data_IF_052542576479
#
_entry.id   IF_052542576479
#
_cell.length_a   1.000
_cell.length_b   1.000
_cell.length_c   1.000
_cell.angle_alpha   90.00
_cell.angle_beta   90.00
_cell.angle_gamma   90.00
#
_symmetry.space_group_name_H-M   'P 1'
#
loop_
_entity.id
_entity.type
_entity.pdbx_description
1 polymer ?
#
# COMPACT_ATOMS: atom_id res chain seq x y z
N UNK A 1 -17.15 16.61 9.84
CA UNK A 1 -16.96 17.74 8.42
C UNK A 1 -15.75 16.35 7.42
N UNK A 2 -16.67 15.89 6.54
CA UNK A 2 -15.81 15.14 5.50
C UNK A 2 -15.67 15.69 4.40
N UNK A 3 -14.14 16.29 4.64
CA UNK A 3 -13.53 16.92 3.66
C UNK A 3 -14.08 15.96 2.19
N UNK A 4 -14.37 16.69 1.32
CA UNK A 4 -14.89 16.10 -0.24
C UNK A 4 -13.56 15.92 -0.88
N UNK A 5 -12.79 14.27 -0.47
CA UNK A 5 -11.68 14.14 -1.47
C UNK A 5 -11.82 14.20 -3.34
N UNK A 6 -11.56 15.24 -3.72
CA UNK A 6 -11.84 16.08 -4.89
C UNK A 6 -13.31 15.78 -5.51
N UNK A 7 -13.65 15.75 -6.35
CA UNK A 7 -15.31 15.59 -7.35
C UNK A 7 -14.47 15.07 -8.45
N UNK A 8 -13.89 14.98 -8.64
CA UNK A 8 -12.91 14.46 -10.01
C UNK A 8 -13.51 12.90 -10.30
N UNK A 9 -13.88 12.04 -9.70
CA UNK A 9 -14.25 10.15 -10.04
C UNK A 9 -15.70 10.34 -10.20
N UNK A 10 -16.42 11.46 -10.10
CA UNK A 10 -17.61 11.46 -10.56
C UNK A 10 -17.06 12.02 -12.26
N UNK A 11 -16.29 12.97 -12.05
CA UNK A 11 -16.35 13.04 -14.30
C UNK A 11 -15.53 12.07 -15.03
N UNK A 12 -15.25 11.11 -14.37
CA UNK A 12 -14.04 9.78 -14.81
C UNK A 12 -15.43 8.92 -15.43
N UNK A 13 -16.52 8.84 -15.02
CA UNK A 13 -17.01 8.27 -15.67
C UNK A 13 -17.50 8.47 -17.48
N UNK A 14 -17.82 9.74 -17.92
CA UNK A 14 -17.65 10.17 -18.71
C UNK A 14 -16.49 9.28 -19.34
N UNK A 15 -15.83 8.90 -19.01
CA UNK A 15 -14.65 8.30 -19.75
C UNK A 15 -14.80 7.14 -20.62
N UNK A 16 -15.94 6.64 -20.04
CA UNK A 16 -16.72 5.18 -20.09
C UNK A 16 -18.09 5.02 -20.25
N UNK A 17 -18.67 6.52 -20.65
CA UNK A 17 -20.27 6.03 -20.77
C UNK A 17 -20.78 7.55 -21.36
N UNK A 18 -21.41 7.80 -22.59
CA UNK A 18 -21.60 8.83 -22.94
C UNK A 18 -22.65 9.85 -22.48
N UNK A 19 -23.44 9.00 -21.25
CA UNK A 19 -24.32 9.59 -20.17
C UNK A 19 -23.85 9.01 -19.02
N UNK A 20 -24.47 9.88 -17.92
CA UNK A 20 -24.70 9.48 -16.73
C UNK A 20 -26.26 10.11 -15.95
N UNK A 21 -26.46 8.64 -15.40
CA UNK A 21 -27.61 9.32 -14.48
C UNK A 21 -27.18 8.59 -12.82
N UNK A 22 -27.97 9.57 -12.33
CA UNK A 22 -27.83 9.57 -10.89
C UNK A 22 -29.05 9.74 -10.06
N UNK A 23 -29.69 8.71 -9.53
CA UNK A 23 -30.67 8.93 -8.64
C UNK A 23 -30.09 8.89 -7.10
N UNK A 24 -30.87 9.42 -6.44
CA UNK A 24 -30.24 9.72 -5.19
C UNK A 24 -31.53 10.05 -4.30
N UNK A 25 -31.32 9.50 -2.90
CA UNK A 25 -32.26 9.71 -2.05
C UNK A 25 -31.97 9.69 -0.68
N UNK A 26 -31.78 11.13 0.10
CA UNK A 26 -31.35 11.30 1.33
C UNK A 26 -31.42 10.63 2.72
N UNK A 27 -31.47 10.17 3.32
CA UNK A 27 -31.75 9.72 4.76
C UNK A 27 -33.39 10.84 5.40
N UNK A 28 -34.00 9.88 6.05
CA UNK A 28 -35.03 10.39 6.58
C UNK A 28 -34.26 11.51 8.11
N UNK A 29 -34.71 12.76 8.06
CA UNK A 29 -34.62 13.46 9.28
C UNK A 29 -35.98 14.12 9.92
N UNK A 30 -35.46 14.41 11.07
CA UNK A 30 -36.84 15.08 11.79
C UNK A 30 -37.04 16.33 11.00
N UNK A 31 -36.24 17.39 10.52
CA UNK A 31 -36.43 18.32 9.35
C UNK A 31 -37.02 17.78 7.66
N UNK A 32 -36.89 16.81 7.45
CA UNK A 32 -37.30 15.96 6.26
C UNK A 32 -37.42 14.42 6.49
N UNK A 33 -39.12 14.44 6.73
CA UNK A 33 -39.34 12.74 7.51
C UNK A 33 -39.81 11.82 6.08
N UNK A 34 -39.78 12.39 4.73
CA UNK A 34 -40.58 12.09 3.60
C UNK A 34 -39.18 12.29 2.87
N UNK A 35 -38.40 11.72 2.76
CA UNK A 35 -37.39 12.20 1.33
C UNK A 35 -38.08 11.79 0.15
N UNK A 36 -37.67 12.66 -0.64
CA UNK A 36 -38.09 12.26 -2.19
C UNK A 36 -36.62 12.24 -2.94
N UNK A 37 -37.04 10.70 -3.42
CA UNK A 37 -35.92 10.22 -4.42
C UNK A 37 -35.81 11.32 -5.97
N UNK A 38 -34.39 12.04 -6.24
CA UNK A 38 -34.37 13.20 -7.46
C UNK A 38 -33.27 12.25 -8.65
N UNK A 39 -33.38 12.55 -9.93
CA UNK A 39 -32.61 12.05 -10.62
C UNK A 39 -31.74 13.03 -11.22
N UNK A 40 -30.59 13.20 -11.29
CA UNK A 40 -29.46 13.70 -11.90
C UNK A 40 -29.46 13.58 -13.40
N UNK A 41 -29.10 14.02 -14.99
CA UNK A 41 -28.94 13.03 -16.08
C UNK A 41 -28.07 14.54 -16.32
N UNK A 42 -27.14 13.86 -17.07
CA UNK A 42 -26.04 14.60 -17.98
C UNK A 42 -25.64 13.67 -19.19
N UNK A 43 -24.88 14.70 -20.19
CA UNK A 43 -24.14 13.55 -21.45
C UNK A 43 -22.85 14.46 -21.40
N UNK A 44 -21.69 13.79 -21.87
CA UNK A 44 -20.34 13.94 -22.26
C UNK A 44 -20.49 15.81 -23.04
N UNK A 45 -21.18 15.55 -24.19
CA UNK A 45 -21.03 16.82 -24.98
C UNK A 45 -22.30 17.47 -25.01
N UNK A 46 -22.90 17.95 -23.74
CA UNK A 46 -23.60 18.49 -23.11
C UNK A 46 -23.31 19.90 -22.10
N UNK A 47 -23.97 20.87 -22.27
CA UNK A 47 -23.63 22.13 -21.48
C UNK A 47 -24.58 22.36 -20.65
N UNK A 48 -25.74 21.09 -20.41
CA UNK A 48 -26.87 21.15 -19.70
C UNK A 48 -26.59 19.85 -18.93
N UNK A 49 -27.60 19.97 -17.51
CA UNK A 49 -27.61 18.89 -17.07
C UNK A 49 -29.57 18.88 -16.79
N UNK A 50 -30.26 18.01 -16.30
CA UNK A 50 -31.42 18.17 -15.76
C UNK A 50 -31.21 17.60 -14.61
N UNK A 51 -32.66 18.21 -13.69
CA UNK A 51 -32.70 17.65 -12.30
C UNK A 51 -34.24 17.39 -11.89
N UNK A 52 -34.84 16.15 -11.78
CA UNK A 52 -36.16 16.17 -11.53
C UNK A 52 -36.58 14.81 -10.60
N UNK A 53 -37.68 15.49 -10.11
CA UNK A 53 -38.10 14.33 -8.59
C UNK A 53 -38.46 12.93 -9.68
N UNK A 54 -37.56 12.24 -9.10
CA UNK A 54 -37.49 10.56 -9.59
C UNK A 54 -39.08 9.88 -9.96
N UNK A 55 -39.63 9.44 -11.58
CA UNK A 55 -40.78 9.08 -11.33
C UNK A 55 -41.14 7.86 -10.97
N UNK A 56 -39.96 7.23 -10.59
CA UNK A 56 -40.12 5.57 -10.19
C UNK A 56 -40.14 5.30 -8.80
N UNK A 57 -40.66 6.67 -7.85
CA UNK A 57 -40.63 7.55 -6.37
C UNK A 57 -39.43 6.73 -5.65
N UNK A 58 -39.46 6.17 -4.42
CA UNK A 58 -38.37 5.77 -3.64
C UNK A 58 -37.99 4.57 -4.20
N UNK A 59 -37.72 4.03 -5.73
CA UNK A 59 -36.99 2.76 -5.75
C UNK A 59 -36.08 2.33 -4.74
N UNK A 60 -35.04 3.59 -4.22
CA UNK A 60 -34.09 2.93 -3.71
C UNK A 60 -34.45 2.68 -2.72
N UNK A 61 -35.56 3.16 -1.77
CA UNK A 61 -36.05 2.06 -0.75
C UNK A 61 -35.83 0.75 -0.48
N UNK A 62 -35.94 0.41 -1.67
CA UNK A 62 -35.98 -1.54 -1.79
C UNK A 62 -34.61 -1.92 -1.39
N UNK A 63 -33.57 -1.31 -1.51
CA UNK A 63 -32.27 -1.80 -0.43
C UNK A 63 -32.00 -1.03 0.72
N UNK A 64 -32.55 0.17 0.91
CA UNK A 64 -31.96 0.72 2.41
C UNK A 64 -32.79 2.27 2.77
N UNK A 65 -32.47 2.99 3.96
CA UNK A 65 -33.77 4.11 4.34
C UNK A 65 -33.11 4.93 3.53
N UNK A 66 -31.69 4.85 2.45
CA UNK A 66 -31.20 6.28 1.70
C UNK A 66 -30.12 5.33 0.70
N UNK A 67 -30.25 5.70 -0.32
CA UNK A 67 -29.11 5.41 -1.02
C UNK A 67 -28.99 6.45 -2.84
N UNK A 68 -27.71 6.43 -3.34
CA UNK A 68 -27.33 6.68 -4.47
C UNK A 68 -27.18 5.51 -5.66
N UNK A 69 -27.67 5.73 -6.58
CA UNK A 69 -27.38 4.46 -7.67
C UNK A 69 -27.23 5.45 -8.62
N UNK A 70 -26.08 4.80 -9.33
CA UNK A 70 -24.91 5.66 -11.06
C UNK A 70 -25.56 5.14 -12.00
N UNK A 71 -25.74 5.08 -13.03
CA UNK A 71 -26.17 4.22 -14.19
C UNK A 71 -25.74 5.00 -15.20
N UNK A 72 -24.59 3.95 -15.75
CA UNK A 72 -23.92 4.06 -16.90
C UNK A 72 -24.09 3.69 -18.01
N UNK A 73 -24.48 3.87 -19.34
CA UNK A 73 -24.54 3.32 -20.78
C UNK A 73 -23.54 3.14 -21.12
N UNK A 74 -22.65 1.99 -20.77
CA UNK A 74 -21.73 1.04 -21.72
C UNK A 74 -21.74 1.25 -22.93
N UNK A 75 -21.10 1.60 -24.16
CA UNK A 75 -21.16 1.31 -25.26
C UNK A 75 -20.52 -0.08 -25.42
N UNK A 76 -21.08 -0.74 -26.19
CA UNK A 76 -19.78 -1.82 -26.95
C UNK A 76 -18.94 -1.01 -28.33
N UNK A 77 -17.85 -1.35 -28.19
CA UNK A 77 -16.85 -1.15 -29.52
C UNK A 77 -16.11 0.17 -28.86
N UNK A 78 -16.37 0.49 -27.59
CA UNK A 78 -15.60 1.84 -27.04
C UNK A 78 -14.09 1.27 -26.94
N UNK A 79 -13.83 0.04 -26.27
CA UNK A 79 -12.51 -0.42 -25.94
C UNK A 79 -12.67 -0.02 -23.98
N UNK A 80 -13.74 0.43 -23.86
CA UNK A 80 -13.66 -0.29 -22.79
C UNK A 80 -14.86 -1.33 -21.90
N UNK A 81 -14.95 -2.24 -22.75
CA UNK A 81 -16.09 -3.73 -22.55
C UNK A 81 -15.33 -4.50 -21.43
N UNK A 82 -13.97 -4.07 -21.31
CA UNK A 82 -12.87 -4.34 -19.85
C UNK A 82 -14.08 -4.22 -18.73
N UNK A 83 -14.95 -3.28 -18.23
CA UNK A 83 -15.44 -2.69 -17.56
C UNK A 83 -16.85 -3.56 -17.13
N UNK A 84 -17.04 -4.79 -18.29
CA UNK A 84 -18.25 -5.35 -18.11
C UNK A 84 -17.81 -6.87 -17.94
N UNK A 85 -16.54 -6.90 -17.77
CA UNK A 85 -15.67 -8.01 -17.53
C UNK A 85 -15.83 -7.95 -15.50
N UNK A 86 -16.74 -9.32 -15.72
CA UNK A 86 -16.51 -9.43 -13.69
C UNK A 86 -15.01 -9.74 -13.27
N UNK A 87 -14.14 -10.55 -13.68
CA UNK A 87 -13.09 -10.98 -13.14
C UNK A 87 -11.86 -9.52 -13.44
N UNK A 88 -11.76 -8.64 -14.31
CA UNK A 88 -11.60 -7.85 -14.29
C UNK A 88 -11.90 -6.67 -13.13
N UNK A 89 -13.14 -6.13 -13.10
CA UNK A 89 -13.62 -5.54 -11.93
C UNK A 89 -13.15 -6.09 -10.13
N UNK A 90 -13.14 -7.37 -10.41
CA UNK A 90 -12.57 -8.19 -8.93
C UNK A 90 -10.87 -7.64 -8.95
N UNK A 91 -10.42 -7.36 -10.19
CA UNK A 91 -8.77 -7.71 -10.06
C UNK A 91 -8.54 -5.78 -9.65
N UNK A 92 -9.43 -5.04 -10.31
CA UNK A 92 -9.54 -3.74 -10.32
C UNK A 92 -9.88 -3.37 -8.51
N UNK A 93 -11.04 -3.96 -8.12
CA UNK A 93 -11.30 -3.97 -6.70
C UNK A 93 -9.93 -3.93 -5.64
N UNK A 94 -9.41 -5.48 -5.78
CA UNK A 94 -8.27 -5.99 -4.86
C UNK A 94 -7.44 -5.18 -5.02
N UNK A 95 -6.59 -4.79 -6.41
CA UNK A 95 -5.32 -3.62 -6.63
C UNK A 95 -5.94 -2.20 -5.44
N UNK A 96 -7.06 -1.83 -5.33
CA UNK A 96 -7.41 -0.26 -5.54
C UNK A 96 -7.77 -0.28 -3.78
N UNK A 97 -8.57 -1.16 -3.76
CA UNK A 97 -9.55 -1.61 -2.53
C UNK A 97 -9.93 -2.11 -1.84
N UNK A 98 -8.56 -3.12 -2.08
CA UNK A 98 -9.29 -4.89 -1.11
C UNK A 98 -9.20 -4.46 0.76
N UNK A 99 -8.55 -3.61 1.08
CA UNK A 99 -8.15 -3.18 2.23
C UNK A 99 -9.25 -2.28 3.21
N UNK A 100 -10.10 -1.16 2.34
CA UNK A 100 -10.95 -0.66 2.88
C UNK A 100 -12.38 -1.41 3.05
N UNK A 101 -12.38 -2.27 3.98
CA UNK A 101 -13.28 -2.52 4.29
C UNK A 101 -14.22 -2.13 5.46
N UNK A 102 -14.20 -1.05 6.05
CA UNK A 102 -14.97 -0.22 6.10
C UNK A 102 -16.64 0.03 5.44
N UNK A 103 -16.25 -0.12 4.25
CA UNK A 103 -17.12 0.42 3.19
C UNK A 103 -16.67 -0.70 2.34
N UNK A 104 -17.83 -1.85 2.65
CA UNK A 104 -18.06 -2.69 2.05
C UNK A 104 -18.19 -2.71 0.40
N UNK A 105 -17.58 -3.16 -0.71
CA UNK A 105 -17.78 -3.24 -2.15
C UNK A 105 -18.40 -4.55 -2.56
N UNK A 106 -19.50 -4.93 -3.14
CA UNK A 106 -19.90 -6.07 -3.35
C UNK A 106 -19.83 -5.75 -5.09
N UNK A 107 -19.83 -7.26 -5.71
CA UNK A 107 -20.32 -7.48 -7.15
C UNK A 107 -21.49 -8.20 -7.54
N UNK A 108 -22.37 -7.82 -8.48
CA UNK A 108 -23.21 -8.72 -8.85
C UNK A 108 -22.39 -9.76 -9.47
N UNK A 109 -22.89 -11.01 -9.42
CA UNK A 109 -22.11 -11.93 -10.64
C UNK A 109 -23.12 -12.15 -11.60
N UNK A 110 -22.68 -12.10 -12.77
CA UNK A 110 -23.76 -11.76 -14.32
C UNK A 110 -24.03 -13.24 -14.20
N UNK A 111 -23.08 -14.20 -14.40
CA UNK A 111 -22.91 -15.42 -14.84
C UNK A 111 -23.81 -16.69 -13.79
N UNK A 112 -23.61 -16.40 -12.19
CA UNK A 112 -24.59 -17.21 -11.49
C UNK A 112 -25.76 -16.81 -10.52
N UNK A 113 -26.82 -16.99 -10.85
CA UNK A 113 -28.30 -16.23 -10.09
C UNK A 113 -28.17 -15.13 -9.61
N UNK A 114 -27.27 -14.41 -10.34
CA UNK A 114 -27.52 -12.43 -9.60
C UNK A 114 -26.72 -12.51 -7.98
N UNK A 115 -26.28 -13.19 -7.57
CA UNK A 115 -26.02 -13.43 -6.53
C UNK A 115 -24.68 -12.17 -6.25
N UNK A 116 -25.01 -11.02 -5.10
CA UNK A 116 -23.57 -10.08 -4.77
C UNK A 116 -23.04 -11.05 -4.07
N UNK A 117 -21.54 -10.39 -4.31
CA UNK A 117 -20.30 -11.02 -3.71
C UNK A 117 -19.52 -10.32 -3.18
N UNK A 118 -19.06 -10.32 -2.15
CA UNK A 118 -18.51 -8.81 -1.69
C UNK A 118 -16.79 -9.39 -1.93
N UNK A 119 -15.90 -8.10 -2.57
CA UNK A 119 -15.02 -8.23 -2.90
C UNK A 119 -13.76 -8.15 -1.72
N UNK A 120 -13.61 -6.80 -1.02
CA UNK A 120 -12.98 -6.41 -0.51
C UNK A 120 -12.82 -7.31 0.99
N UNK A 121 -12.44 -8.49 1.04
CA UNK A 121 -12.80 -8.87 2.39
C UNK A 121 -11.48 -8.49 3.17
N UNK A 122 -10.46 -8.99 2.47
CA UNK A 122 -9.16 -8.80 3.55
C UNK A 122 -9.09 -8.09 4.30
N UNK A 123 -8.73 -7.99 5.57
CA UNK A 123 -8.51 -7.15 6.89
C UNK A 123 -7.30 -6.34 6.84
N UNK A 124 -6.96 -4.82 6.56
CA UNK A 124 -5.30 -4.24 6.32
C UNK A 124 -4.89 -4.70 7.75
N UNK A 125 -3.71 -6.24 7.39
CA UNK A 125 -3.10 -6.49 8.73
C UNK A 125 -2.15 -5.36 9.66
N UNK A 126 -1.89 -4.00 8.91
CA UNK A 126 -1.05 -3.05 9.18
C UNK A 126 -1.73 -2.40 10.03
N UNK A 127 -3.29 -2.81 10.19
CA UNK A 127 -3.95 -1.62 11.25
C UNK A 127 -4.34 -2.57 12.69
N UNK A 128 -3.82 -3.59 12.42
CA UNK A 128 -3.89 -4.68 13.73
C UNK A 128 -2.85 -3.95 14.82
N UNK A 129 -3.35 -4.72 16.01
CA UNK A 129 -2.15 -4.50 16.94
C UNK A 129 -1.05 -5.72 16.57
N UNK A 130 0.51 -5.43 16.67
CA UNK A 130 1.15 -6.05 16.41
C UNK A 130 1.54 -7.31 16.51
N UNK A 131 1.12 -7.52 18.29
CA UNK A 131 1.15 -8.44 19.41
C UNK A 131 0.35 -9.59 19.21
N UNK A 132 -1.27 -8.84 18.22
CA UNK A 132 -2.55 -10.06 18.03
C UNK A 132 -2.38 -10.49 16.64
N UNK A 133 -0.93 -10.52 15.83
CA UNK A 133 -0.77 -11.54 14.33
C UNK A 133 0.27 -12.19 14.95
N UNK A 134 -0.04 -13.17 14.33
CA UNK A 134 0.83 -14.57 14.10
C UNK A 134 1.67 -14.01 13.30
N UNK A 135 2.71 -14.93 13.32
CA UNK A 135 3.95 -14.93 12.51
C UNK A 135 3.69 -15.34 11.07
N UNK A 136 2.91 -16.51 11.19
CA UNK A 136 1.96 -17.08 9.75
C UNK A 136 0.81 -16.16 9.26
N UNK A 137 0.58 -15.35 9.82
CA UNK A 137 -0.40 -13.97 9.20
C UNK A 137 0.90 -13.01 8.64
N UNK A 138 1.76 -12.62 9.21
CA UNK A 138 2.76 -11.87 8.70
C UNK A 138 3.19 -12.50 7.36
N UNK A 139 3.80 -13.67 7.21
CA UNK A 139 3.91 -14.15 6.01
C UNK A 139 3.07 -14.66 4.82
N UNK A 140 1.69 -15.02 4.76
CA UNK A 140 0.76 -15.13 4.26
C UNK A 140 -0.15 -13.62 3.66
N UNK A 141 0.55 -12.39 4.33
CA UNK A 141 0.32 -11.48 4.04
C UNK A 141 1.86 -10.97 2.90
N UNK A 142 2.79 -11.32 3.71
CA UNK A 142 4.17 -11.03 2.17
C UNK A 142 4.06 -11.59 1.29
N UNK A 143 3.41 -13.04 0.92
CA UNK A 143 2.79 -13.75 -0.16
C UNK A 143 2.08 -13.08 -1.19
N UNK A 144 0.86 -12.22 -0.59
CA UNK A 144 0.42 -11.52 -0.82
C UNK A 144 0.72 -10.21 -1.79
N UNK A 145 1.80 -9.55 -1.27
CA UNK A 145 2.67 -8.49 -1.62
C UNK A 145 3.72 -8.53 -2.45
N UNK A 146 3.98 -9.97 -2.72
CA UNK A 146 5.25 -9.92 -3.63
C UNK A 146 4.59 -11.06 -4.41
N UNK A 147 4.44 -10.75 -6.58
CA UNK A 147 3.89 -11.76 -7.11
C UNK A 147 4.87 -12.73 -7.15
N UNK A 148 6.18 -12.94 -6.65
CA UNK A 148 6.92 -14.09 -7.06
C UNK A 148 6.48 -15.12 -6.12
N UNK A 149 5.52 -16.92 -7.17
CA UNK A 149 5.29 -17.71 -6.51
C UNK A 149 6.21 -17.99 -5.38
N UNK A 150 5.83 -18.78 -4.54
CA UNK A 150 6.24 -18.90 -2.97
C UNK A 150 7.44 -18.15 -2.26
N UNK A 151 6.63 -16.78 -2.71
CA UNK A 151 7.40 -15.61 -1.93
C UNK A 151 7.68 -15.94 -0.18
N UNK A 152 9.08 -15.73 -0.09
CA UNK A 152 9.40 -16.23 1.29
C UNK A 152 9.75 -14.69 2.47
N UNK A 153 9.57 -14.38 3.12
CA UNK A 153 10.49 -13.39 3.99
C UNK A 153 11.29 -14.00 5.25
N UNK A 154 12.37 -13.12 5.37
CA UNK A 154 13.64 -14.04 6.37
C UNK A 154 13.17 -12.52 7.27
N UNK A 155 12.60 -11.50 7.10
CA UNK A 155 11.52 -11.02 8.65
C UNK A 155 11.07 -9.49 8.35
N UNK A 156 10.42 -9.52 9.67
CA UNK A 156 9.73 -8.06 9.12
C UNK A 156 9.75 -7.24 10.38
N UNK A 157 9.27 -6.01 10.25
CA UNK A 157 8.89 -4.64 11.35
C UNK A 157 7.89 -3.78 10.88
N UNK A 158 6.91 -3.44 11.82
CA UNK A 158 5.18 -3.35 11.92
C UNK A 158 5.23 -2.39 13.20
N UNK A 159 5.02 -1.20 12.80
CA UNK A 159 4.78 -0.04 13.48
C UNK A 159 3.86 1.15 13.32
N UNK A 160 3.45 1.73 14.44
CA UNK A 160 2.84 3.08 13.98
C UNK A 160 3.49 4.68 14.31
N UNK A 161 4.03 5.54 12.86
CA UNK A 161 5.01 6.54 13.29
C UNK A 161 3.92 7.43 13.13
N UNK A 162 4.56 8.72 13.33
CA UNK A 162 4.33 9.97 13.11
C UNK A 162 5.45 10.77 12.48
N UNK A 163 5.09 11.62 10.66
CA UNK A 163 5.91 12.23 9.99
C UNK A 163 6.74 13.38 10.68
N UNK A 164 6.27 13.59 11.72
CA UNK A 164 6.69 14.65 12.50
C UNK A 164 5.83 16.36 11.91
N UNK A 165 5.02 16.35 10.57
CA UNK A 165 4.79 17.19 10.15
C UNK A 165 3.23 16.84 10.37
N UNK A 166 2.76 16.20 11.52
CA UNK A 166 1.24 15.98 11.83
C UNK A 166 0.43 15.05 11.09
N UNK A 167 1.30 13.80 9.81
CA UNK A 167 0.30 13.02 9.37
C UNK A 167 1.13 12.03 10.05
N UNK A 168 0.08 11.01 10.93
CA UNK A 168 0.61 9.70 11.43
C UNK A 168 0.16 8.71 10.40
N UNK A 169 0.71 7.62 10.13
CA UNK A 169 1.07 6.73 9.52
C UNK A 169 1.14 5.62 10.07
N UNK A 170 0.92 4.09 9.72
CA UNK A 170 1.24 2.49 9.68
C UNK A 170 2.02 2.16 8.78
N UNK A 171 2.85 1.67 8.81
CA UNK A 171 3.88 0.65 7.68
C UNK A 171 4.15 -0.44 8.71
N UNK A 172 4.47 -1.36 7.51
CA UNK A 172 4.93 -2.44 7.59
C UNK A 172 6.66 -2.72 6.23
N UNK A 173 7.29 -3.61 6.69
CA UNK A 173 8.72 -3.55 6.34
C UNK A 173 8.86 -4.70 6.15
N UNK A 174 9.19 -5.53 4.84
CA UNK A 174 9.89 -7.37 4.91
C UNK A 174 10.99 -6.83 4.18
N UNK A 175 11.82 -7.74 4.65
CA UNK A 175 13.36 -8.78 4.18
C UNK A 175 12.65 -10.09 3.23
N UNK A 176 12.84 -9.54 2.12
CA UNK A 176 12.86 -11.22 1.27
C UNK A 176 13.76 -11.81 1.34
N UNK A 177 13.28 -13.31 1.55
CA UNK A 177 14.48 -14.39 1.72
C UNK A 177 15.59 -14.52 0.94
N UNK A 178 15.15 -13.92 -0.67
CA UNK A 178 16.26 -14.15 -2.31
C UNK A 178 15.70 -12.85 -2.71
N UNK A 179 16.29 -12.13 -3.07
CA UNK A 179 16.86 -10.74 -4.42
C UNK A 179 16.11 -11.14 -5.55
N UNK A 180 15.44 -10.40 -6.58
CA UNK A 180 15.38 -11.03 -7.44
C UNK A 180 17.15 -11.27 -8.05
N UNK A 181 17.30 -12.07 -9.30
CA UNK A 181 18.57 -12.55 -10.46
C UNK A 181 18.72 -11.52 -10.81
N UNK A 182 17.73 -10.26 -11.54
CA UNK A 182 18.93 -9.06 -11.78
C UNK A 182 18.44 -7.82 -10.80
N UNK A 183 18.56 -7.74 -9.91
CA UNK A 183 18.18 -6.94 -8.77
C UNK A 183 19.58 -5.54 -8.96
N UNK A 184 20.87 -5.84 -9.10
CA UNK A 184 21.94 -5.61 -9.29
C UNK A 184 21.98 -5.12 -10.38
N UNK A 185 21.82 -5.48 -11.79
CA UNK A 185 21.70 -4.92 -12.95
C UNK A 185 20.56 -4.19 -13.25
N UNK A 186 19.22 -4.09 -12.55
CA UNK A 186 18.19 -2.99 -13.20
C UNK A 186 19.19 -1.35 -12.67
N UNK A 187 18.20 -0.99 -13.14
CA UNK A 187 18.83 0.64 -12.98
C UNK A 187 17.80 0.80 -11.68
N UNK A 188 17.49 2.62 -11.19
CA UNK A 188 17.12 3.04 -10.09
C UNK A 188 15.67 3.34 -10.68
N UNK A 189 14.79 3.22 -9.76
CA UNK A 189 13.50 3.29 -10.46
C UNK A 189 12.61 2.23 -10.86
N UNK A 190 13.37 1.07 -10.83
CA UNK A 190 12.63 -0.38 -11.61
C UNK A 190 11.76 -1.04 -10.57
N UNK A 191 12.24 -0.48 -9.36
CA UNK A 191 11.51 -1.44 -8.45
C UNK A 191 10.59 -0.37 -7.29
N UNK A 192 9.04 -1.26 -7.70
CA UNK A 192 7.96 -0.83 -6.91
C UNK A 192 7.34 -2.14 -5.66
N UNK A 193 8.41 -1.59 -5.19
CA UNK A 193 8.66 -2.18 -3.62
C UNK A 193 7.85 -1.48 -2.27
N UNK A 194 7.10 -0.41 -2.44
CA UNK A 194 6.63 0.74 -1.52
C UNK A 194 4.99 0.87 -2.20
N UNK A 195 4.00 0.22 -1.39
CA UNK A 195 2.27 0.57 -1.41
C UNK A 195 2.13 1.73 -0.66
N UNK A 196 2.13 2.84 -1.13
CA UNK A 196 1.61 3.86 -0.58
C UNK A 196 0.10 4.15 -0.68
N UNK A 197 -0.56 3.85 0.85
CA UNK A 197 -1.79 3.75 0.83
C UNK A 197 -2.67 4.91 1.46
N UNK A 198 -3.34 5.67 1.45
CA UNK A 198 -4.33 6.76 2.22
C UNK A 198 -4.97 6.39 2.24
N UNK A 199 -6.01 6.30 4.25
CA UNK A 199 -7.27 5.68 4.34
C UNK A 199 -7.43 4.23 4.11
N UNK A 200 -6.49 3.67 3.84
CA UNK A 200 -6.57 1.90 3.24
C UNK A 200 -6.72 2.20 1.73
N UNK A 201 -7.05 3.07 1.03
CA UNK A 201 -6.88 3.62 -0.53
C UNK A 201 -5.64 2.97 -0.63
N UNK A 202 -5.31 2.46 -2.07
CA UNK A 202 -4.06 2.02 -3.09
C UNK A 202 -3.81 3.70 -3.62
N UNK A 203 -2.72 4.05 -3.53
CA UNK A 203 -2.72 6.28 -4.13
C UNK A 203 -1.38 5.38 -5.02
N UNK A 204 -0.32 4.75 -4.70
CA UNK A 204 0.76 4.48 -5.68
C UNK A 204 1.72 3.69 -5.32
N UNK A 205 2.68 2.86 -6.16
CA UNK A 205 3.55 1.98 -5.70
C UNK A 205 4.75 2.54 -6.46
N UNK A 206 5.06 3.79 -7.25
CA UNK A 206 5.79 4.67 -7.78
C UNK A 206 6.09 5.47 -7.00
N UNK A 207 7.14 5.95 -5.85
CA UNK A 207 7.56 7.35 -5.19
C UNK A 207 8.73 7.85 -6.02
N UNK A 208 8.87 7.28 -6.78
CA UNK A 208 10.05 7.80 -7.58
C UNK A 208 11.83 7.03 -7.45
N UNK A 209 12.37 7.42 -8.23
CA UNK A 209 13.74 6.98 -7.93
C UNK A 209 14.42 7.80 -6.69
N UNK A 210 14.23 8.62 -6.09
CA UNK A 210 15.04 9.26 -5.31
C UNK A 210 14.57 8.64 -4.20
N UNK A 211 13.21 7.92 -3.83
CA UNK A 211 12.33 7.83 -2.48
C UNK A 211 13.10 6.82 -1.31
N UNK A 212 13.71 5.85 -2.00
CA UNK A 212 14.48 4.99 -1.06
C UNK A 212 15.99 5.01 -1.52
N UNK A 213 17.30 4.52 -1.06
CA UNK A 213 18.43 4.70 -1.14
C UNK A 213 18.56 3.38 -1.53
N UNK A 214 19.00 3.24 -2.85
CA UNK A 214 19.23 2.02 -3.63
C UNK A 214 19.72 0.67 -3.11
N UNK A 215 20.67 0.84 -1.88
CA UNK A 215 20.99 -0.58 -1.09
C UNK A 215 19.45 -1.29 -0.29
N UNK A 216 18.27 -0.23 -0.24
CA UNK A 216 17.12 -0.33 0.49
C UNK A 216 16.26 -0.96 -0.51
N UNK A 217 16.50 -1.07 -1.95
CA UNK A 217 15.50 -1.00 -2.62
C UNK A 217 14.75 -2.67 -2.66
N UNK A 218 15.22 -3.74 -2.05
CA UNK A 218 15.03 -4.91 -1.63
C UNK A 218 14.08 -5.11 -0.84
N UNK A 219 13.48 -3.95 0.00
CA UNK A 219 12.55 -4.02 0.70
C UNK A 219 11.30 -3.95 0.56
N UNK A 220 10.41 -4.76 0.93
CA UNK A 220 8.85 -4.56 0.26
C UNK A 220 7.99 -3.64 1.53
N UNK A 221 7.53 -2.96 1.07
CA UNK A 221 7.22 -1.84 2.27
C UNK A 221 5.85 -1.34 2.12
N UNK A 222 4.67 -1.16 3.14
CA UNK A 222 3.80 -0.80 2.71
C UNK A 222 3.09 0.49 3.81
N UNK A 223 2.85 1.72 3.19
CA UNK A 223 2.61 2.60 4.13
C UNK A 223 1.60 2.98 4.31
N UNK A 224 0.40 3.42 5.47
CA UNK A 224 -0.70 3.85 5.16
C UNK A 224 -0.97 5.12 6.25
N UNK A 225 -0.94 6.07 5.43
CA UNK A 225 -0.96 7.13 6.09
C UNK A 225 -2.47 7.53 6.40
N UNK A 226 -2.82 8.27 7.95
CA UNK A 226 -4.41 9.01 8.06
C UNK A 226 -4.67 9.77 7.32
N UNK A 227 -3.93 10.58 7.04
CA UNK A 227 -4.22 11.96 6.18
C UNK A 227 -3.24 12.26 5.25
N UNK A 228 -2.73 12.74 3.86
CA UNK A 228 -2.10 13.29 3.47
C UNK A 228 -2.76 14.02 2.22
N UNK A 229 -2.11 15.27 2.13
CA UNK A 229 -2.66 16.23 0.91
C UNK A 229 -2.55 15.74 -0.26
N UNK A 230 -3.38 15.04 -1.22
CA UNK A 230 -2.97 14.59 -2.38
C UNK A 230 -3.35 15.59 -3.52
N UNK A 231 -2.53 15.45 -4.77
CA UNK A 231 -2.95 16.39 -5.60
C UNK A 231 -4.26 16.22 -6.30
N UNK A 232 -5.13 16.52 -6.85
CA UNK A 232 -6.46 16.62 -7.56
C UNK A 232 -5.89 15.13 -9.13
N UNK A 233 -5.11 15.19 -9.19
CA UNK A 233 -4.74 13.66 -10.38
C UNK A 233 -4.17 12.39 -9.45
N UNK A 234 -4.00 12.25 -8.37
CA UNK A 234 -3.41 11.30 -7.42
C UNK A 234 -2.03 10.83 -8.37
N UNK A 235 -1.74 11.26 -8.96
CA UNK A 235 -0.33 10.58 -9.86
C UNK A 235 0.52 11.06 -9.52
N UNK A 236 0.79 12.68 -8.95
CA UNK A 236 2.15 12.71 -8.63
C UNK A 236 1.90 13.16 -7.39
N UNK A 237 2.66 12.55 -6.64
CA UNK A 237 3.46 13.09 -4.86
C UNK A 237 4.10 14.02 -5.38
N UNK A 238 4.16 15.31 -5.90
CA UNK A 238 5.47 16.55 -5.95
C UNK A 238 5.75 16.15 -4.49
N UNK A 239 7.44 16.55 -4.36
CA UNK A 239 8.65 16.56 -3.11
C UNK A 239 7.52 16.49 -1.59
N UNK A 240 7.26 16.23 -1.28
CA UNK A 240 5.87 16.74 -0.04
C UNK A 240 6.92 16.90 1.18
N UNK A 241 7.37 17.53 1.73
CA UNK A 241 7.59 17.15 3.33
C UNK A 241 7.75 15.94 3.93
N UNK A 242 6.59 15.25 4.14
CA UNK A 242 6.25 14.18 4.32
C UNK A 242 7.00 13.14 3.76
N UNK A 243 7.23 12.89 2.44
CA UNK A 243 7.67 12.17 1.78
C UNK A 243 9.45 12.33 2.30
N UNK A 244 9.74 12.80 2.02
CA UNK A 244 11.58 13.53 2.58
C UNK A 244 11.39 12.87 4.00
N UNK A 245 10.23 13.14 5.07
CA UNK A 245 10.89 12.82 6.43
C UNK A 245 10.84 11.13 6.22
N UNK A 246 9.49 10.94 5.52
CA UNK A 246 9.25 8.87 5.72
C UNK A 246 10.46 8.39 4.87
N UNK A 247 11.24 8.90 3.64
CA UNK A 247 12.26 8.17 3.56
C UNK A 247 13.52 8.16 4.45
N UNK A 248 13.71 9.03 5.77
CA UNK A 248 14.30 9.08 6.50
C UNK A 248 14.01 7.98 7.73
N UNK A 249 12.44 8.19 8.14
CA UNK A 249 12.25 7.19 8.59
C UNK A 249 12.38 5.47 8.49
N UNK A 250 12.08 5.68 7.47
CA UNK A 250 12.09 4.22 6.48
C UNK A 250 13.59 3.66 6.60
N UNK A 251 14.49 4.25 6.48
CA UNK A 251 15.78 4.43 6.51
C UNK A 251 16.37 3.71 8.21
N UNK A 252 15.77 4.56 8.69
CA UNK A 252 16.66 4.47 10.33
C UNK A 252 15.77 3.52 10.96
N UNK A 253 14.23 3.00 10.27
CA UNK A 253 13.87 1.64 10.79
C UNK A 253 14.05 0.16 10.48
N UNK A 254 14.67 0.25 8.85
CA UNK A 254 15.57 -0.65 8.37
C UNK A 254 16.60 -1.13 8.80
N UNK A 255 17.61 -0.15 9.57
CA UNK A 255 18.62 -0.31 9.81
C UNK A 255 18.72 -0.92 11.34
N UNK A 256 17.48 -0.36 12.33
CA UNK A 256 16.89 -1.09 13.44
C UNK A 256 16.26 -1.88 13.27
N UNK A 257 15.72 -2.79 12.65
CA UNK A 257 15.50 -3.99 12.29
C UNK A 257 16.49 -5.00 12.11
N UNK A 258 17.15 -4.84 11.20
CA UNK A 258 18.56 -5.40 10.97
C UNK A 258 19.30 -5.78 12.33
N UNK A 259 19.61 -4.44 13.15
CA UNK A 259 20.44 -4.51 14.68
C UNK A 259 19.76 -5.59 15.15
N UNK A 260 18.21 -5.26 15.35
CA UNK A 260 17.21 -5.83 16.21
C UNK A 260 17.23 -7.67 16.03
N UNK A 261 17.25 -7.97 14.41
CA UNK A 261 17.35 -8.98 14.06
C UNK A 261 18.82 -9.84 14.34
N UNK A 262 19.70 -9.46 14.16
CA UNK A 262 21.03 -9.51 14.31
C UNK A 262 21.86 -9.79 15.97
N UNK A 263 20.61 -9.10 16.92
CA UNK A 263 21.30 -9.23 18.10
C UNK A 263 20.02 -10.25 18.60
N UNK A 264 18.91 -10.43 18.42
CA UNK A 264 18.12 -11.55 18.90
C UNK A 264 18.32 -12.61 17.94
N UNK A 265 18.68 -12.77 16.99
CA UNK A 265 19.01 -14.21 16.07
C UNK A 265 20.13 -14.31 15.29
N UNK A 266 21.09 -14.55 15.75
CA UNK A 266 22.32 -14.19 15.19
C UNK A 266 22.47 -15.11 13.76
N UNK A 267 22.17 -16.54 13.74
CA UNK A 267 21.89 -17.38 13.18
C UNK A 267 21.14 -17.03 11.93
N UNK A 268 19.80 -16.34 12.03
CA UNK A 268 19.10 -15.85 11.24
C UNK A 268 19.25 -14.83 10.60
N UNK A 269 20.43 -13.78 11.07
CA UNK A 269 21.22 -12.86 10.81
C UNK A 269 21.99 -13.02 9.73
N UNK A 270 23.00 -14.33 9.62
CA UNK A 270 24.01 -14.68 9.18
C UNK A 270 23.49 -15.00 7.40
N UNK A 271 22.54 -15.55 7.84
CA UNK A 271 21.16 -16.29 6.57
C UNK A 271 20.66 -14.92 5.40
N UNK A 272 20.24 -14.13 6.55
CA UNK A 272 19.76 -12.79 5.66
C UNK A 272 21.46 -12.31 5.07
N UNK A 273 22.22 -11.80 5.26
CA UNK A 273 23.56 -10.84 5.48
C UNK A 273 23.80 -12.26 4.24
N UNK A 274 24.02 -13.33 4.17
CA UNK A 274 24.41 -13.97 2.61
C UNK A 274 23.32 -13.38 1.50
N UNK A 275 22.50 -13.03 1.79
CA UNK A 275 21.56 -12.14 0.59
C UNK A 275 21.80 -10.97 0.05
N UNK A 276 21.48 -10.00 1.73
CA UNK A 276 21.96 -8.22 1.39
C UNK A 276 22.89 -7.91 1.69
N UNK A 277 24.15 -8.58 2.12
CA UNK A 277 25.36 -8.29 2.71
C UNK A 277 25.98 -7.42 1.48
N UNK A 278 25.87 -6.93 0.24
CA UNK A 278 26.22 -6.65 -0.25
C UNK A 278 25.49 -5.16 -0.42
N UNK A 279 24.27 -5.45 -0.38
CA UNK A 279 23.50 -4.13 -0.02
C UNK A 279 24.16 -3.29 1.64
N UNK A 280 23.89 -3.76 2.06
CA UNK A 280 24.24 -3.27 3.35
C UNK A 280 26.21 -2.41 3.10
N UNK A 281 26.83 -3.24 2.25
CA UNK A 281 28.72 -2.72 2.02
C UNK A 281 28.09 -1.17 1.04
N UNK A 282 27.25 -1.25 0.44
CA UNK A 282 26.94 0.09 -0.26
C UNK A 282 26.22 0.64 0.38
N UNK A 283 25.28 0.40 1.43
CA UNK A 283 24.40 1.54 2.01
C UNK A 283 25.72 1.94 3.27
N UNK A 284 26.70 1.27 3.92
CA UNK A 284 28.18 2.16 4.28
C UNK A 284 28.31 2.95 3.49
N UNK A 285 28.59 3.06 2.14
CA UNK A 285 29.52 3.86 1.53
C UNK A 285 28.35 4.89 1.38
N UNK A 286 27.40 5.12 1.09
CA UNK A 286 26.09 6.22 0.84
C UNK A 286 25.34 6.56 2.01
N UNK A 287 25.94 6.24 3.58
CA UNK A 287 25.16 6.55 5.02
C UNK A 287 26.01 7.74 5.45
N UNK A 288 25.47 8.36 6.32
CA UNK A 288 25.75 9.28 7.23
C UNK A 288 26.25 8.19 8.12
N UNK A 289 27.35 9.31 8.96
CA UNK A 289 28.25 8.69 10.18
C UNK A 289 28.09 7.83 10.89
N UNK A 290 26.39 8.30 11.08
CA UNK A 290 25.93 7.69 12.42
C UNK A 290 25.24 6.53 12.18
N UNK A 291 25.03 6.43 10.41
CA UNK A 291 24.14 4.84 10.11
C UNK A 291 25.07 3.87 9.65
N UNK A 292 26.27 4.50 9.12
CA UNK A 292 27.84 4.05 9.02
C UNK A 292 27.80 3.26 10.23
N UNK A 293 28.21 3.68 10.95
CA UNK A 293 28.99 2.93 12.72
C UNK A 293 27.64 1.68 12.67
N UNK A 294 26.30 1.92 12.72
CA UNK A 294 25.44 1.07 13.01
C UNK A 294 25.61 -0.07 11.75
N UNK A 295 25.78 0.31 10.47
CA UNK A 295 25.61 -0.95 9.30
C UNK A 295 27.10 -1.76 9.47
N UNK A 296 27.89 -1.23 10.15
CA UNK A 296 29.55 -1.50 10.25
C UNK A 296 29.32 -2.85 11.19
N UNK A 297 28.79 -2.70 11.97
CA UNK A 297 28.34 -3.41 12.79
C UNK A 297 27.95 -4.89 12.51
N UNK A 298 26.48 -4.49 11.52
CA UNK A 298 25.62 -5.45 10.90
C UNK A 298 26.73 -6.44 9.75
N UNK A 299 27.53 -6.38 9.00
CA UNK A 299 28.99 -6.78 8.64
C UNK A 299 29.17 -8.24 9.30
N UNK A 300 28.69 -9.17 8.00
CA UNK A 300 29.67 -10.76 8.51
C UNK A 300 31.21 -10.51 7.35
N UNK A 301 32.05 -11.67 8.04
CA UNK A 301 33.17 -11.62 7.66
C UNK A 301 33.70 -13.22 7.27
N UNK A 302 34.02 -13.98 6.63
CA UNK A 302 34.88 -14.85 6.59
C UNK A 302 35.95 -14.80 7.57
N UNK A 303 36.66 -15.81 8.44
CA UNK A 303 38.09 -15.64 8.98
C UNK A 303 38.24 -17.32 8.83
N UNK A 304 39.67 -17.24 8.99
CA UNK A 304 40.21 -18.32 9.28
C UNK A 304 39.69 -19.40 10.09
N UNK A 305 38.64 -18.83 10.85
CA UNK A 305 38.65 -19.78 12.10
C UNK A 305 36.67 -19.89 12.30
N UNK A 306 35.99 -19.28 11.36
CA UNK A 306 34.52 -19.07 11.35
C UNK A 306 34.26 -18.96 10.21
N UNK A 307 33.45 -19.18 9.58
CA UNK A 307 32.69 -18.68 8.20
C UNK A 307 31.73 -17.32 8.25
N UNK A 308 31.04 -17.11 9.46
CA UNK A 308 30.61 -15.81 9.52
C UNK A 308 31.09 -15.12 11.10
N UNK A 309 31.96 -13.54 10.74
CA UNK A 309 32.24 -12.99 12.15
C UNK A 309 31.88 -11.76 11.94
N UNK A 310 31.72 -10.55 13.08
CA UNK A 310 31.21 -9.74 12.94
C UNK A 310 32.34 -8.61 13.49
N UNK A 311 32.54 -7.74 13.08
CA UNK A 311 33.38 -6.44 13.55
C UNK A 311 34.06 -6.77 15.25
N UNK A 312 32.86 -6.88 16.10
CA UNK A 312 33.37 -6.58 17.22
C UNK A 312 33.82 -8.09 18.24
N UNK A 313 32.90 -8.99 17.10
CA UNK A 313 33.68 -10.56 17.38
C UNK A 313 35.49 -10.66 17.73
N UNK A 314 35.56 -10.17 16.36
CA UNK A 314 37.10 -9.87 15.58
C UNK A 314 38.07 -9.05 16.66
N UNK A 315 37.46 -8.22 17.22
CA UNK A 315 37.78 -6.66 17.92
C UNK A 315 37.95 -7.44 19.34
N UNK A 316 37.06 -8.20 19.94
CA UNK A 316 37.02 -8.80 21.12
C UNK A 316 37.93 -10.27 21.10
N UNK A 317 38.45 -11.03 20.06
CA UNK A 317 39.57 -12.41 20.15
C UNK A 317 40.73 -11.64 20.24
N UNK A 318 41.01 -10.13 19.60
CA UNK A 318 41.98 -9.76 19.52
C UNK A 318 42.37 -9.17 20.92
N UNK A 319 41.65 -8.70 21.75
CA UNK A 319 41.75 -8.34 23.03
C UNK A 319 42.16 -8.69 23.82
N UNK A 320 41.86 -10.69 23.59
CA UNK A 320 41.45 -11.68 24.55
C UNK A 320 43.64 -12.16 24.07
N UNK A 321 43.47 -12.04 23.15
CA UNK A 321 45.19 -12.47 22.85
C UNK A 321 46.22 -11.78 22.92
N UNK A 322 45.92 -10.67 23.53
CA UNK A 322 47.30 -9.51 23.67
C UNK A 322 47.32 -9.73 25.40
N UNK A 323 46.49 -10.47 25.92
CA UNK A 323 46.44 -10.56 27.46
C UNK A 323 47.44 -12.02 27.78
N UNK A 324 48.10 -12.72 26.97
CA UNK A 324 49.00 -13.50 27.10
C UNK A 324 50.74 -13.26 26.41
#
# INVERSE_FOLDING_TARGET
MTELVSGLGFYSTFLVSPSVKVSSIPPATAQNPDPVQYTFESSADGEEFTVYADPRGSSLLDQGPCGTEVVLDIQPDSGNDWVLNNDKLVELVEKHSQFSTRFPIFLKNTTVDGEWVKINKKQPLWMRDPKEISEAEYREFYQALDPTPDAETSGWTHWKGDSGSGVSFRAMMYIPAKLPEDFWNKGPGVFRNIRLMVKRVFITDDLGEDYLPRWLNFLKIVVDADDLPLNVSRETLQSNKFLRQLKRILVRKAIDMFTRIAREDPEQWDKIHKTIGNAIRIGMVEADSKERVKLAGLLRFASSRKESVSLEEVRRERSSACVC
#
